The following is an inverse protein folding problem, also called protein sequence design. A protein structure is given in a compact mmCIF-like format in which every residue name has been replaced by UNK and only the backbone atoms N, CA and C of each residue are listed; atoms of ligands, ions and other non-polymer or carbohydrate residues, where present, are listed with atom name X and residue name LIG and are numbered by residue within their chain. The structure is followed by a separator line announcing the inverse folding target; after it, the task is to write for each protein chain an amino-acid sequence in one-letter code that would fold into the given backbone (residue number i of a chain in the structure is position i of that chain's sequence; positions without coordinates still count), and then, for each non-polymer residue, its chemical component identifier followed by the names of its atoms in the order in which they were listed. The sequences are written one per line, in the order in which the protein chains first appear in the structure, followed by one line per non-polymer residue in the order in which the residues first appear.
data_IF_470901576685
#
_entry.id   IF_470901576685
#
_cell.length_a   1.000
_cell.length_b   1.000
_cell.length_c   1.000
_cell.angle_alpha   90.00
_cell.angle_beta   90.00
_cell.angle_gamma   90.00
#
_symmetry.space_group_name_H-M   'P 1'
#
loop_
_entity.id
_entity.type
_entity.pdbx_description
1 polymer ?
#
# COMPACT_ATOMS: atom_id res chain seq x y z
N UNK A 1 7.22 -4.53 -10.15
CA UNK A 1 6.47 -4.95 -11.57
C UNK A 1 5.13 -4.82 -11.88
N UNK A 2 4.50 -5.23 -11.48
CA UNK A 2 2.62 -4.81 -11.22
C UNK A 2 2.19 -3.63 -10.96
N UNK A 3 2.88 -2.98 -10.09
CA UNK A 3 2.49 -1.53 -10.22
C UNK A 3 3.45 -0.76 -11.75
N UNK A 4 4.09 -0.81 -12.31
CA UNK A 4 4.50 -0.26 -13.48
C UNK A 4 3.60 -1.20 -15.13
N UNK A 5 3.49 -2.28 -14.48
CA UNK A 5 3.09 -3.03 -15.26
C UNK A 5 1.17 -2.68 -16.04
N UNK A 6 0.66 -2.94 -14.61
CA UNK A 6 -0.38 -2.42 -14.39
C UNK A 6 -0.66 -0.81 -14.47
N UNK A 7 0.27 0.02 -14.45
CA UNK A 7 0.13 1.25 -14.84
C UNK A 7 0.41 1.99 -16.32
N UNK A 8 0.86 0.78 -17.02
CA UNK A 8 1.67 1.05 -18.51
C UNK A 8 2.73 1.79 -18.61
N UNK A 9 3.56 1.78 -17.26
CA UNK A 9 4.66 2.68 -17.46
C UNK A 9 6.07 2.01 -17.84
N UNK A 10 6.59 2.84 -18.72
CA UNK A 10 8.08 2.34 -19.03
C UNK A 10 8.58 2.27 -17.76
N UNK A 11 9.91 1.24 -18.01
CA UNK A 11 10.76 0.50 -16.95
C UNK A 11 11.88 1.69 -16.53
N UNK A 12 12.17 2.96 -16.74
CA UNK A 12 12.05 3.80 -16.75
C UNK A 12 12.16 4.26 -15.15
N UNK A 13 10.80 4.32 -14.97
CA UNK A 13 10.20 4.90 -13.96
C UNK A 13 10.16 3.83 -12.57
N UNK A 14 11.33 2.64 -12.45
CA UNK A 14 11.24 1.96 -11.85
C UNK A 14 11.68 2.36 -9.98
N UNK A 15 12.18 3.18 -10.09
CA UNK A 15 12.88 4.17 -8.79
C UNK A 15 11.63 5.07 -8.15
N UNK A 16 10.56 5.44 -8.80
CA UNK A 16 9.52 5.78 -8.72
C UNK A 16 8.78 5.15 -8.18
N UNK A 17 8.49 3.99 -8.50
CA UNK A 17 7.71 2.55 -8.58
C UNK A 17 8.07 2.13 -6.83
N UNK A 18 9.34 1.77 -7.05
CA UNK A 18 10.06 1.43 -5.62
C UNK A 18 9.96 2.13 -4.20
N UNK A 19 10.25 3.62 -4.66
CA UNK A 19 9.74 4.44 -3.91
C UNK A 19 8.05 4.46 -3.38
N UNK A 20 6.97 4.86 -4.51
CA UNK A 20 5.39 4.26 -4.09
C UNK A 20 5.19 3.28 -3.27
N UNK A 21 5.77 2.27 -3.46
CA UNK A 21 6.04 0.80 -2.77
C UNK A 21 6.34 0.86 -0.78
N UNK A 22 7.10 1.61 -0.99
CA UNK A 22 7.60 2.05 0.40
C UNK A 22 7.00 3.03 1.09
N UNK A 23 6.74 3.93 0.73
CA UNK A 23 5.28 5.13 1.23
C UNK A 23 4.34 4.52 1.16
N UNK A 24 3.99 3.48 0.58
CA UNK A 24 2.83 2.78 1.05
C UNK A 24 2.94 1.85 2.15
N UNK A 25 3.77 1.06 2.37
CA UNK A 25 3.90 0.47 3.39
C UNK A 25 4.64 1.05 4.53
N UNK A 26 5.09 1.72 4.53
CA UNK A 26 4.98 2.62 5.63
C UNK A 26 3.73 3.82 6.48
N UNK A 27 3.15 3.84 5.59
CA UNK A 27 1.45 4.26 6.07
C UNK A 27 0.55 2.86 5.68
N UNK A 28 1.03 2.02 5.80
CA UNK A 28 -0.13 0.88 5.75
C UNK A 28 -0.19 0.17 7.51
N UNK A 29 -1.38 0.07 8.02
CA UNK A 29 -1.34 -0.90 9.40
C UNK A 29 -0.66 -1.86 9.47
N UNK A 30 -0.17 -2.02 10.41
CA UNK A 30 0.74 -3.77 10.30
C UNK A 30 -0.08 -4.27 11.62
N UNK A 31 -0.44 -5.86 11.36
CA UNK A 31 -0.64 -6.60 12.44
C UNK A 31 0.77 -6.64 13.98
N UNK A 32 1.97 -6.64 13.29
CA UNK A 32 2.96 -6.63 14.32
C UNK A 32 3.30 -5.50 15.08
N UNK A 33 2.52 -4.34 15.13
CA UNK A 33 2.83 -3.14 15.90
C UNK A 33 1.21 -2.45 16.28
N UNK A 34 0.30 -3.70 16.36
CA UNK A 34 -1.03 -3.61 16.85
C UNK A 34 -2.11 -2.35 15.92
N UNK A 35 -1.94 -2.67 14.56
CA UNK A 35 -2.58 -2.20 13.75
C UNK A 35 -1.93 -0.71 13.41
N UNK A 36 -0.96 -0.12 13.50
CA UNK A 36 -0.17 1.02 13.75
C UNK A 36 -0.06 0.93 12.36
N UNK A 37 0.68 2.56 12.02
CA UNK A 37 1.52 2.48 10.58
C UNK A 37 2.70 2.18 11.44
N UNK A 38 3.96 2.07 10.60
CA UNK A 38 5.27 1.80 10.94
C UNK A 38 6.22 4.06 10.68
N UNK A 39 5.17 4.31 10.17
CA UNK A 39 5.54 5.71 10.11
C UNK A 39 4.88 6.42 11.89
N UNK A 40 4.06 6.08 12.10
CA UNK A 40 3.22 6.28 13.42
C UNK A 40 4.02 6.03 14.51
N UNK A 41 4.85 4.99 14.40
CA UNK A 41 5.47 4.30 15.49
C UNK A 41 6.79 5.07 15.50
N UNK A 42 7.77 5.50 13.77
CA UNK A 42 8.71 5.88 13.77
C UNK A 42 8.56 7.89 14.57
N UNK A 43 7.70 8.26 13.56
CA UNK A 43 7.75 9.72 14.16
C UNK A 43 6.46 10.00 15.26
N UNK A 44 5.84 9.39 15.76
CA UNK A 44 4.94 9.80 16.40
C UNK A 44 4.26 10.88 16.01
N UNK A 45 4.20 11.17 15.16
CA UNK A 45 2.76 11.27 14.58
C UNK A 45 1.68 11.07 13.75
N UNK A 46 0.56 11.30 13.51
CA UNK A 46 -0.73 10.89 13.01
C UNK A 46 -0.22 10.59 11.32
N UNK A 47 -0.69 9.58 10.81
CA UNK A 47 -0.56 9.24 9.55
C UNK A 47 -1.45 10.52 8.69
N UNK A 48 -0.48 11.04 7.23
CA UNK A 48 -1.44 12.12 6.35
C UNK A 48 -1.49 11.23 5.36
N UNK A 49 -2.41 11.23 4.85
CA UNK A 49 -3.07 10.63 3.40
C UNK A 49 -3.38 11.88 2.81
N UNK A 50 -3.00 13.13 2.70
CA UNK A 50 -3.69 13.91 2.11
C UNK A 50 -2.69 13.79 0.44
N UNK A 51 -1.80 13.31 0.69
CA UNK A 51 -0.55 13.18 -0.63
C UNK A 51 -0.43 11.78 -1.21
N UNK A 52 -1.56 10.68 -0.84
CA UNK A 52 -1.57 9.78 -1.35
C UNK A 52 -2.48 9.60 -2.83
N UNK A 53 -1.59 9.65 -3.39
CA UNK A 53 -2.31 9.21 -4.98
C UNK A 53 -2.27 7.51 -5.66
N UNK A 54 -3.00 7.61 -6.77
CA UNK A 54 -3.76 5.65 -7.52
C UNK A 54 -2.50 5.97 -8.21
N UNK A 55 -1.69 4.87 -8.58
CA UNK A 55 -0.61 4.20 -9.50
C UNK A 55 -1.25 3.69 -10.38
N UNK A 56 -2.47 3.61 -10.54
CA UNK A 56 -3.49 3.08 -11.76
C UNK A 56 -2.92 1.83 -11.46
N UNK A 57 -2.36 0.74 -11.11
CA UNK A 57 -1.93 -0.61 -10.49
C UNK A 57 -3.15 -0.94 -10.10
N UNK A 58 -4.60 -2.20 -10.40
CA UNK A 58 -5.14 -3.08 -10.31
C UNK A 58 -4.69 -3.88 -8.95
N UNK A 59 -5.25 -3.97 -7.95
CA UNK A 59 -4.51 -4.41 -6.78
C UNK A 59 -5.67 -5.41 -6.36
N UNK A 60 -6.15 -6.98 -6.10
CA UNK A 60 -7.12 -7.77 -5.63
C UNK A 60 -7.41 -8.34 -4.44
N UNK A 61 -8.38 -7.57 -2.96
CA UNK A 61 -7.96 -7.94 -1.95
C UNK A 61 -8.97 -9.54 -2.08
N UNK A 62 -8.23 -10.78 -1.39
CA UNK A 62 -8.71 -12.00 -1.23
C UNK A 62 -9.47 -11.60 -0.33
N UNK A 63 -11.23 -11.90 -0.31
CA UNK A 63 -11.85 -11.84 0.96
C UNK A 63 -12.41 -13.35 1.08
N UNK A 64 -12.13 -13.62 2.37
CA UNK A 64 -12.81 -15.30 2.94
C UNK A 64 -14.30 -15.12 2.77
N UNK A 65 -14.83 -15.97 1.70
CA UNK A 65 -16.36 -16.04 2.16
C UNK A 65 -16.48 -16.58 3.06
N UNK A 66 -17.35 -15.82 4.00
CA UNK A 66 -18.07 -16.94 4.93
C UNK A 66 -18.76 -17.62 4.62
N UNK A 67 -19.08 -19.28 4.76
CA UNK A 67 -20.27 -19.83 4.63
C UNK A 67 -21.29 -19.23 5.48
N UNK A 68 -22.24 -18.82 4.80
CA UNK A 68 -23.49 -18.66 4.90
C UNK A 68 -24.08 -20.37 5.48
N UNK A 69 -23.93 -19.94 6.90
CA UNK A 69 -24.74 -21.37 7.37
C UNK A 69 -26.10 -21.48 7.56
N UNK A 70 -26.74 -22.10 6.68
CA UNK A 70 -28.34 -22.47 6.57
C UNK A 70 -29.09 -22.34 7.74
#
# INVERSE_FOLDING_TARGET
MCMLLGAGLPNSFWGEAVNTAAYLINKSPSSGIDLKTPMEVWSGRSTDYSNLKVFESLAFAHVKQDKLDA
#
